data_IF_145987537117
#
_entry.id   IF_145987537117
#
_cell.length_a   1.000
_cell.length_b   1.000
_cell.length_c   1.000
_cell.angle_alpha   90.00
_cell.angle_beta   90.00
_cell.angle_gamma   90.00
#
_symmetry.space_group_name_H-M   'P 1'
#
loop_
_entity.id
_entity.type
_entity.pdbx_description
1 polymer ?
#
# COMPACT_ATOMS: atom_id res chain seq x y z
N UNK A 1 4.43 -6.90 11.69
CA UNK A 1 4.75 -7.58 10.40
C UNK A 1 5.18 -6.67 9.18
N UNK A 2 6.05 -6.74 8.74
CA UNK A 2 6.87 -5.87 7.90
C UNK A 2 5.98 -5.43 6.59
N UNK A 3 4.95 -6.03 6.32
CA UNK A 3 4.65 -5.65 5.48
C UNK A 3 3.12 -4.36 5.66
N UNK A 4 2.90 -4.40 7.09
CA UNK A 4 2.08 -3.51 7.13
C UNK A 4 3.15 -1.84 7.29
N UNK A 5 4.15 -2.01 7.73
CA UNK A 5 5.25 -0.84 7.89
C UNK A 5 5.47 -0.17 6.72
N UNK A 6 6.10 -1.30 5.72
CA UNK A 6 6.71 -0.72 4.62
C UNK A 6 5.53 -0.45 3.68
N UNK A 7 4.16 -0.65 3.64
CA UNK A 7 3.26 -0.16 2.50
C UNK A 7 3.06 1.28 3.50
N UNK A 8 2.89 1.53 4.77
CA UNK A 8 2.36 2.50 5.22
C UNK A 8 3.51 3.55 5.59
N UNK A 9 4.57 3.24 5.68
CA UNK A 9 5.53 4.30 5.32
C UNK A 9 5.63 4.84 4.14
N UNK A 10 5.43 3.53 2.81
CA UNK A 10 5.29 4.46 1.55
C UNK A 10 4.24 5.32 1.13
N UNK A 11 3.41 4.81 1.98
CA UNK A 11 2.14 5.81 1.74
C UNK A 11 2.30 7.10 2.24
N UNK A 12 2.92 7.74 3.10
CA UNK A 12 3.44 8.72 3.87
C UNK A 12 4.92 9.45 2.84
N UNK A 13 5.12 8.66 2.40
CA UNK A 13 6.45 8.95 1.59
C UNK A 13 5.70 9.90 0.16
N UNK A 14 4.36 9.00 0.04
CA UNK A 14 4.05 9.41 -1.13
C UNK A 14 3.18 11.05 -1.54
N UNK A 15 2.37 10.55 -0.11
CA UNK A 15 2.13 12.12 0.35
C UNK A 15 3.21 13.58 0.49
N UNK A 16 4.07 12.85 0.92
CA UNK A 16 5.16 14.37 1.44
C UNK A 16 5.88 14.56 -0.04
N UNK A 17 5.96 13.68 -1.28
CA UNK A 17 5.94 14.14 -2.38
C UNK A 17 5.03 14.76 -2.97
N UNK A 18 3.86 14.69 -2.66
CA UNK A 18 2.83 15.10 -3.49
C UNK A 18 2.59 16.86 -2.57
N UNK A 19 3.15 16.80 -1.48
CA UNK A 19 3.03 17.90 -0.63
C UNK A 19 2.01 17.52 -0.13
N UNK A 20 1.03 16.56 0.55
CA UNK A 20 -0.10 16.53 0.58
C UNK A 20 -0.15 16.40 2.43
N UNK A 21 -0.84 17.23 3.28
CA UNK A 21 -0.68 17.46 4.67
C UNK A 21 -2.23 16.42 5.06
N UNK A 22 -3.10 15.67 4.53
CA UNK A 22 -3.60 14.62 4.90
C UNK A 22 -3.33 13.77 5.48
N UNK A 23 -4.10 12.98 6.50
CA UNK A 23 -3.20 11.50 7.10
C UNK A 23 -3.81 10.50 6.08
N UNK A 24 -3.15 9.31 5.99
CA UNK A 24 -3.11 8.09 5.21
C UNK A 24 -4.50 7.61 5.23
N UNK A 25 -4.90 6.38 4.62
CA UNK A 25 -6.06 5.70 5.78
C UNK A 25 -5.28 3.97 5.21
N UNK A 26 -5.70 3.81 6.67
CA UNK A 26 -5.72 2.14 7.01
C UNK A 26 -6.86 1.13 7.11
N UNK A 27 -7.45 0.37 6.65
CA UNK A 27 -8.20 -0.28 6.60
C UNK A 27 -7.55 -1.70 7.18
N UNK A 28 -7.71 -2.16 8.82
CA UNK A 28 -6.85 -2.98 9.06
C UNK A 28 -7.38 -4.22 8.43
N UNK A 29 -7.64 -5.70 8.76
CA UNK A 29 -8.43 -6.99 8.87
C UNK A 29 -9.31 -7.45 9.67
N UNK A 30 -10.18 -8.00 9.42
CA UNK A 30 -11.37 -8.47 10.76
C UNK A 30 -11.55 -9.95 9.74
N UNK A 31 -12.44 -10.60 11.24
CA UNK A 31 -12.83 -11.74 10.47
C UNK A 31 -14.09 -11.56 9.42
N UNK A 32 -14.95 -10.62 9.51
CA UNK A 32 -15.43 -10.14 8.26
C UNK A 32 -14.85 -10.04 7.06
N UNK A 33 -13.44 -9.18 6.89
CA UNK A 33 -13.17 -8.97 5.90
C UNK A 33 -11.51 -9.32 6.17
N UNK A 34 -11.00 -9.66 5.26
CA UNK A 34 -9.55 -10.65 5.67
C UNK A 34 -8.98 -9.97 4.53
N UNK A 35 -8.89 -8.90 4.40
CA UNK A 35 -7.84 -7.81 3.90
C UNK A 35 -7.40 -6.59 4.20
N UNK A 36 -6.49 -6.05 4.30
CA UNK A 36 -5.57 -5.16 4.61
C UNK A 36 -5.52 -3.94 3.11
N UNK A 37 -6.06 -3.11 3.89
CA UNK A 37 -6.06 -1.74 2.83
C UNK A 37 -5.12 -0.52 2.98
N UNK A 38 -3.99 -0.24 2.44
CA UNK A 38 -3.56 1.14 2.69
C UNK A 38 -3.82 2.09 1.34
N UNK A 39 -4.43 3.57 1.88
CA UNK A 39 -4.98 4.20 1.21
C UNK A 39 -3.50 5.62 1.04
N UNK A 40 -3.39 6.21 -0.18
CA UNK A 40 -2.87 7.31 0.05
C UNK A 40 -3.22 7.99 -0.73
N UNK A 41 -3.18 9.64 -0.47
CA UNK A 41 -3.86 10.94 -1.56
C UNK A 41 -2.63 11.71 -2.14
N UNK A 42 -1.95 10.66 -2.64
CA UNK A 42 -0.77 11.50 -3.45
C UNK A 42 -0.82 11.52 -4.60
N UNK A 43 -0.32 11.24 -5.86
CA UNK A 43 -0.46 11.70 -7.34
C UNK A 43 -1.14 10.70 -8.17
N UNK A 44 -1.45 9.26 -7.12
CA UNK A 44 -1.41 8.17 -8.28
C UNK A 44 -0.19 7.73 -9.23
N UNK A 45 -0.95 7.02 -9.82
CA UNK A 45 0.31 6.08 -11.19
C UNK A 45 -0.76 6.81 -12.43
N UNK A 46 0.03 7.34 -13.20
CA UNK A 46 -0.06 7.87 -14.52
C UNK A 46 0.06 6.84 -15.84
N UNK A 47 -0.60 6.92 -17.09
CA UNK A 47 -0.35 5.72 -17.77
C UNK A 47 1.14 5.56 -18.09
N UNK A 48 2.21 6.66 -18.24
CA UNK A 48 3.08 6.94 -18.22
C UNK A 48 3.60 5.95 -17.21
N UNK A 49 3.64 6.22 -16.05
CA UNK A 49 4.34 5.43 -14.92
C UNK A 49 3.94 3.91 -15.36
N UNK A 50 2.83 4.10 -15.45
CA UNK A 50 2.63 2.23 -15.91
C UNK A 50 3.63 1.50 -16.55
N UNK A 51 3.44 2.07 -17.94
CA UNK A 51 4.56 1.91 -18.95
C UNK A 51 5.96 2.26 -18.55
N UNK A 52 6.54 2.59 -16.92
CA UNK A 52 7.53 2.46 -16.96
C UNK A 52 7.92 1.52 -16.43
N UNK A 53 7.07 0.93 -15.41
CA UNK A 53 7.20 0.15 -14.57
C UNK A 53 7.05 -1.54 -15.19
N UNK A 54 6.29 -1.37 -16.96
CA UNK A 54 7.11 -2.63 -17.55
C UNK A 54 7.72 -2.75 -18.31
N UNK A 55 8.15 -1.77 -18.58
CA UNK A 55 9.71 -1.27 -19.03
C UNK A 55 10.94 -2.19 -18.07
N UNK A 56 10.50 -1.58 -16.73
CA UNK A 56 11.35 -2.46 -15.52
C UNK A 56 11.55 -4.06 -15.61
N UNK A 57 10.60 -4.47 -15.91
CA UNK A 57 10.33 -5.80 -16.01
C UNK A 57 10.58 -6.73 -16.81
N UNK A 58 10.57 -5.76 -17.91
CA UNK A 58 11.62 -6.15 -19.41
C UNK A 58 12.85 -5.88 -19.44
N UNK A 59 13.37 -4.85 -18.79
CA UNK A 59 14.56 -4.42 -19.28
C UNK A 59 15.24 -3.84 -17.49
N UNK A 60 16.46 -4.79 -17.38
CA UNK A 60 16.51 -3.97 -15.82
C UNK A 60 17.80 -3.01 -15.67
N UNK A 61 17.27 -2.27 -16.61
CA UNK A 61 18.27 -0.74 -16.56
C UNK A 61 17.96 0.56 -16.46
N UNK A 62 16.86 1.06 -15.85
CA UNK A 62 16.03 2.26 -15.61
C UNK A 62 15.99 2.71 -14.44
N UNK A 63 16.76 3.95 -13.70
CA UNK A 63 16.74 4.56 -12.31
C UNK A 63 15.07 4.85 -11.81
N UNK A 64 14.53 5.20 -12.76
CA UNK A 64 13.23 5.98 -12.63
C UNK A 64 13.06 4.64 -12.22
N UNK A 65 12.15 3.62 -13.03
CA UNK A 65 11.43 2.74 -12.24
C UNK A 65 11.83 2.14 -10.93
N UNK A 66 12.85 2.32 -10.79
CA UNK A 66 13.14 1.73 -9.48
C UNK A 66 12.39 2.54 -8.60
N UNK A 67 12.16 3.96 -8.39
CA UNK A 67 11.93 4.55 -7.48
C UNK A 67 10.32 4.51 -7.46
N UNK A 68 9.56 4.11 -8.58
CA UNK A 68 8.12 3.77 -8.67
C UNK A 68 7.95 2.35 -8.30
N UNK A 69 8.24 1.63 -8.29
CA UNK A 69 8.80 -0.16 -8.03
C UNK A 69 8.70 -0.05 -6.85
N UNK A 70 9.70 0.88 -5.58
CA UNK A 70 10.03 0.77 -4.45
C UNK A 70 8.59 1.66 -3.65
N UNK A 71 8.30 2.22 -4.04
CA UNK A 71 7.04 3.19 -3.57
C UNK A 71 5.75 2.12 -3.90
N UNK A 72 5.88 1.17 -5.05
CA UNK A 72 4.84 0.02 -4.79
C UNK A 72 4.70 -1.34 -4.10
N UNK A 73 5.73 -1.42 -3.40
CA UNK A 73 6.24 -2.37 -2.92
C UNK A 73 7.12 -3.49 -3.67
N UNK A 74 7.23 -3.33 -5.01
CA UNK A 74 7.36 -4.83 -5.94
C UNK A 74 8.54 -4.69 -5.92
N UNK A 75 9.22 -3.70 -5.56
CA UNK A 75 10.90 -4.32 -5.96
C UNK A 75 11.32 -4.87 -4.09
N UNK A 76 10.59 -4.91 -3.38
CA UNK A 76 10.81 -5.55 -2.29
C UNK A 76 9.84 -6.50 -1.97
N UNK A 77 10.79 -7.75 -1.03
CA UNK A 77 10.29 -8.74 -1.25
C UNK A 77 9.06 -9.38 0.56
N UNK A 78 8.66 -8.11 0.89
CA UNK A 78 8.33 -7.94 1.97
C UNK A 78 6.05 -8.52 1.78
N UNK A 79 5.80 -7.79 1.17
CA UNK A 79 4.57 -8.09 0.07
C UNK A 79 4.64 -9.55 -0.45
N UNK A 80 5.37 -9.79 -1.14
CA UNK A 80 5.46 -11.58 -1.63
C UNK A 80 5.63 -12.31 -0.63
N UNK A 81 6.23 -11.92 0.44
CA UNK A 81 6.95 -12.61 1.34
C UNK A 81 5.54 -12.85 2.06
N UNK A 82 4.49 -12.14 2.20
CA UNK A 82 3.41 -12.27 2.65
C UNK A 82 2.63 -13.16 2.18
N UNK A 83 2.26 -13.13 0.88
CA UNK A 83 1.63 -13.37 -0.08
C UNK A 83 2.02 -13.61 -1.24
N UNK A 84 1.42 -14.01 -2.49
CA UNK A 84 2.26 -14.61 -4.20
C UNK A 84 1.37 -13.48 -4.80
N UNK A 85 -0.11 -12.16 -4.38
CA UNK A 85 -0.33 -11.44 -5.34
C UNK A 85 -0.91 -10.34 -3.83
N UNK A 86 -0.77 -9.51 -4.70
CA UNK A 86 -1.40 -8.80 -3.91
C UNK A 86 -2.44 -7.41 -4.82
N UNK A 87 -3.42 -6.51 -4.59
CA UNK A 87 -3.91 -5.28 -5.44
C UNK A 87 -3.24 -4.40 -5.81
N UNK A 88 -3.22 -3.74 -6.68
CA UNK A 88 -3.10 -1.89 -6.64
C UNK A 88 -4.49 -1.52 -7.34
N UNK A 89 -4.47 -0.42 -6.43
CA UNK A 89 -5.84 0.68 -7.26
C UNK A 89 -4.63 1.98 -7.45
N UNK A 90 -5.26 2.59 -8.58
CA UNK A 90 -4.25 3.90 -9.00
C UNK A 90 -5.75 4.72 -9.18
N UNK A 91 -5.76 5.65 -8.51
CA UNK A 91 -6.33 6.95 -9.08
C UNK A 91 -5.64 7.93 -9.60
N UNK A 92 -6.25 8.35 -10.79
CA UNK A 92 -5.64 9.06 -11.85
C UNK A 92 -6.76 10.03 -12.53
N UNK A 93 -6.36 11.69 -12.17
CA UNK A 93 -7.24 12.43 -13.06
C UNK A 93 -8.73 11.84 -13.26
N UNK A 94 -9.70 11.26 -12.42
CA UNK A 94 -10.68 10.87 -12.57
C UNK A 94 -11.00 9.32 -12.95
N UNK A 95 -9.69 8.55 -12.94
CA UNK A 95 -10.13 7.21 -13.38
C UNK A 95 -9.41 6.25 -12.42
N UNK A 96 -9.93 5.18 -11.77
CA UNK A 96 -9.55 4.05 -11.18
C UNK A 96 -8.97 3.33 -11.93
N UNK A 97 -8.07 2.59 -11.88
CA UNK A 97 -6.84 1.47 -12.72
C UNK A 97 -6.43 0.56 -11.59
N UNK A 98 -7.30 -0.74 -11.63
CA UNK A 98 -6.97 -1.79 -11.24
C UNK A 98 -6.20 -2.46 -11.36
N UNK A 99 -4.60 -3.07 -10.75
CA UNK A 99 -3.70 -3.71 -11.30
C UNK A 99 -3.85 -5.17 -10.23
N UNK A 100 -2.97 -6.16 -10.74
CA UNK A 100 -2.61 -7.17 -9.39
C UNK A 100 -0.97 -7.24 -10.00
N UNK A 101 -0.64 -7.44 -8.82
CA UNK A 101 1.23 -7.35 -9.11
C UNK A 101 1.07 -9.12 -8.28
N UNK A 102 1.80 -9.87 -8.89
CA UNK A 102 2.29 -11.31 -8.63
C UNK A 102 3.52 -11.30 -9.08
N UNK A 103 3.70 -12.63 -8.00
CA UNK A 103 5.39 -13.70 -8.61
C UNK A 103 5.08 -14.29 -9.62
N UNK A 104 5.96 -14.35 -11.01
CA UNK A 104 5.46 -15.64 -11.72
C UNK A 104 6.78 -16.75 -11.33
N UNK A 105 6.61 -18.12 -12.31
CA UNK A 105 7.61 -19.20 -11.86
C UNK A 105 8.88 -18.84 -11.79
N UNK A 106 8.97 -18.02 -12.42
CA UNK A 106 10.52 -17.77 -12.46
C UNK A 106 11.11 -16.97 -11.40
N UNK A 107 10.12 -16.12 -10.45
CA UNK A 107 10.20 -15.63 -9.01
C UNK A 107 10.60 -13.99 -9.58
N UNK A 108 9.92 -13.58 -10.79
CA UNK A 108 10.05 -12.09 -11.01
C UNK A 108 8.57 -11.73 -10.33
N UNK A 109 8.61 -10.40 -10.29
CA UNK A 109 7.38 -9.83 -10.18
C UNK A 109 7.12 -9.84 -11.11
N UNK A 110 5.60 -9.65 -11.47
CA UNK A 110 4.84 -9.35 -12.78
C UNK A 110 3.62 -8.26 -11.85
N UNK A 111 3.13 -7.57 -12.96
CA UNK A 111 1.83 -6.20 -12.85
C UNK A 111 0.68 -6.66 -14.04
N UNK A 112 -0.23 -7.05 -14.12
CA UNK A 112 -1.56 -6.97 -14.73
C UNK A 112 -2.70 -6.31 -14.37
N UNK A 113 -2.93 -5.19 -15.30
CA UNK A 113 -4.46 -4.73 -15.95
C UNK A 113 -5.29 -5.31 -15.59
N UNK A 114 -6.26 -5.17 -14.21
CA UNK A 114 -7.59 -6.49 -14.17
C UNK A 114 -8.60 -5.32 -15.27
N UNK A 115 -8.72 -3.80 -14.89
CA UNK A 115 -10.02 -3.48 -15.01
C UNK A 115 -9.79 -1.57 -15.20
N UNK A 116 -10.33 -0.77 -15.41
CA UNK A 116 -10.47 0.59 -15.58
C UNK A 116 -11.58 1.31 -15.83
N UNK A 117 -11.68 2.46 -14.69
CA UNK A 117 -13.38 2.84 -14.91
C UNK A 117 -12.78 4.39 -14.45
N UNK A 118 -14.14 5.08 -14.51
CA UNK A 118 -14.49 6.58 -14.06
C UNK A 118 -14.51 6.27 -12.46
N UNK A 119 -13.65 7.39 -12.27
CA UNK A 119 -14.19 7.59 -10.26
C UNK A 119 -14.47 8.79 -9.83
N UNK A 120 -14.88 9.12 -8.87
CA UNK A 120 -15.05 10.48 -8.00
C UNK A 120 -13.76 10.63 -7.13
N UNK A 121 -13.14 9.79 -6.49
CA UNK A 121 -11.61 9.27 -5.69
C UNK A 121 -11.16 10.29 -6.08
N UNK A 122 -10.61 10.85 -5.07
CA UNK A 122 -9.33 11.66 -5.14
C UNK A 122 -7.61 10.95 -5.27
N UNK A 123 -6.92 11.75 -6.40
CA UNK A 123 -5.85 10.77 -7.00
C UNK A 123 -5.08 10.31 -5.40
N UNK A 124 -4.00 9.39 -6.26
CA UNK A 124 -3.56 8.46 -5.18
C UNK A 124 -3.72 6.45 -5.45
N UNK A 125 -3.12 6.45 -4.38
CA UNK A 125 -3.35 4.49 -4.61
C UNK A 125 -3.49 3.92 -3.29
N UNK A 126 -4.13 2.99 -3.44
CA UNK A 126 -4.74 1.87 -2.70
C UNK A 126 -3.93 0.45 -2.86
N UNK A 127 -3.07 -0.12 -1.97
CA UNK A 127 -2.62 -1.62 -1.62
C UNK A 127 -3.86 -2.31 -0.58
N UNK A 128 -3.80 -2.83 -1.58
CA UNK A 128 -5.06 -4.57 -0.57
C UNK A 128 -4.66 -5.66 -0.57
N UNK A 129 -4.31 -6.38 0.08
CA UNK A 129 -3.43 -7.45 0.83
C UNK A 129 -4.15 -7.94 1.32
N UNK A 130 -4.61 -9.46 0.95
CA UNK A 130 -5.32 -10.84 1.21
C UNK A 130 -4.25 -11.31 2.42
N UNK A 131 -5.18 -11.08 3.74
CA UNK A 131 -4.66 -11.60 4.80
C UNK A 131 -5.04 -13.01 5.58
N UNK A 132 -4.23 -13.68 6.48
CA UNK A 132 -4.58 -14.93 7.26
C UNK A 132 -5.64 -14.51 7.99
N UNK A 133 -6.66 -15.22 8.47
CA UNK A 133 -7.48 -15.39 9.91
C UNK A 133 -6.10 -15.31 11.26
N UNK A 134 -5.87 -16.12 11.03
CA UNK A 134 -4.38 -16.41 12.36
C UNK A 134 -3.69 -14.78 12.64
N UNK A 135 -3.46 -14.24 11.12
CA UNK A 135 -2.74 -12.70 11.05
C UNK A 135 -3.21 -11.72 11.52
N UNK A 136 -4.87 -11.58 11.85
CA UNK A 136 -5.77 -10.70 12.02
C UNK A 136 -5.62 -9.48 13.17
N UNK A 137 -5.45 -10.72 14.21
CA UNK A 137 -5.05 -9.52 16.28
C UNK A 137 -3.69 -9.46 15.91
N UNK A 138 -2.75 -9.80 14.81
CA UNK A 138 -1.22 -9.48 14.98
C UNK A 138 -1.27 -8.13 14.11
N UNK A 139 -2.32 -7.90 13.04
CA UNK A 139 -2.18 -6.89 12.47
C UNK A 139 -2.47 -5.45 12.96
N UNK A 140 -3.61 -5.95 13.84
CA UNK A 140 -3.78 -4.59 14.96
C UNK A 140 -2.93 -4.66 15.54
N UNK A 141 -2.66 -4.78 16.43
CA UNK A 141 -1.52 -4.79 17.50
C UNK A 141 -0.19 -4.09 17.17
N UNK A 142 0.06 -4.68 15.71
CA UNK A 142 1.15 -4.23 14.94
C UNK A 142 1.16 -2.75 14.61
N UNK A 143 -0.21 -2.08 14.42
CA UNK A 143 -0.69 -1.43 14.41
C UNK A 143 -0.80 -0.09 14.81
N UNK A 144 -1.68 -0.89 15.76
CA UNK A 144 -1.42 0.37 17.49
C UNK A 144 0.16 0.64 17.69
N UNK A 145 1.61 0.12 17.95
CA UNK A 145 2.32 0.33 18.00
C UNK A 145 3.01 0.96 16.92
N UNK A 146 3.08 0.90 15.60
CA UNK A 146 3.78 1.38 14.74
C UNK A 146 3.15 2.45 14.72
N UNK A 147 1.56 3.30 14.83
CA UNK A 147 1.13 4.28 14.04
C UNK A 147 0.98 5.59 15.06
N UNK A 148 1.66 4.79 16.53
CA UNK A 148 1.77 5.63 17.28
C UNK A 148 2.99 6.95 17.34
N UNK A 149 3.84 6.33 16.13
CA UNK A 149 5.38 7.31 15.84
C UNK A 149 4.91 7.62 14.53
N UNK A 150 4.02 7.79 14.28
CA UNK A 150 3.54 8.63 12.61
C UNK A 150 3.40 10.03 13.38
N UNK A 151 4.16 11.29 12.69
CA UNK A 151 4.02 12.16 12.76
C UNK A 151 2.53 12.70 12.77
N UNK A 152 1.58 12.25 11.65
CA UNK A 152 0.57 12.18 10.90
C UNK A 152 -0.21 11.02 10.92
N UNK A 153 -1.27 10.63 12.43
CA UNK A 153 -1.72 9.38 12.74
C UNK A 153 -2.58 9.33 11.57
N UNK A 154 -2.73 8.02 11.17
CA UNK A 154 -3.57 7.10 9.75
C UNK A 154 -4.74 6.94 11.17
N UNK A 155 -6.34 7.58 9.22
CA UNK A 155 -7.49 7.06 9.75
C UNK A 155 -7.39 5.70 9.65
N UNK A 156 -8.07 4.70 11.13
CA UNK A 156 -7.67 3.28 10.60
C UNK A 156 -8.93 3.11 11.18
N UNK A 157 -9.59 1.95 9.96
CA UNK A 157 -10.90 1.65 9.48
C UNK A 157 -10.45 0.31 9.98
N UNK A 158 -11.82 -0.48 9.56
CA UNK A 158 -12.17 -1.71 10.03
C UNK A 158 -11.86 -2.62 11.56
N UNK A 159 -11.85 -1.84 12.37
CA UNK A 159 -11.36 -2.45 13.82
C UNK A 159 -12.65 -1.47 14.64
N UNK A 160 -13.31 -1.59 15.13
CA UNK A 160 -14.29 -0.89 16.36
C UNK A 160 -13.02 -0.74 17.72
N UNK A 161 -13.36 0.20 17.75
CA UNK A 161 -12.57 0.80 19.39
C UNK A 161 -10.72 0.88 19.36
N UNK A 162 -10.60 1.08 17.67
CA UNK A 162 -9.02 1.42 17.55
C UNK A 162 -8.41 2.49 18.42
N UNK A 163 -7.57 1.82 19.44
CA UNK A 163 -7.03 2.92 20.24
C UNK A 163 -5.19 3.00 19.87
N UNK A 164 -4.63 4.01 20.06
CA UNK A 164 -2.85 3.80 19.85
C UNK A 164 -2.46 3.89 21.53
N UNK A 165 -1.35 2.82 21.11
CA UNK A 165 -0.77 3.00 22.33
C UNK A 165 -0.27 4.36 23.31
N UNK A 166 -0.91 4.51 24.43
CA UNK A 166 -0.61 5.52 24.79
C UNK A 166 1.05 5.14 26.07
N UNK A 167 1.80 5.68 25.35
CA UNK A 167 3.42 6.01 26.10
C UNK A 167 3.07 6.22 28.01
N UNK A 168 2.82 5.33 28.63
CA UNK A 168 2.54 6.44 30.18
C UNK A 168 4.21 6.88 30.16
N UNK A 169 4.49 8.52 30.42
CA UNK A 169 6.25 8.96 30.78
C UNK A 169 6.52 8.09 31.93
N UNK A 170 7.87 7.62 31.62
CA UNK A 170 8.46 6.87 32.68
C UNK A 170 8.93 7.62 33.05
N UNK A 171 8.68 7.87 34.60
CA UNK A 171 9.01 8.84 35.70
C UNK A 171 10.53 8.48 36.30
#
# INVERSE_FOLDING_TARGET
LAVLREYSCNAVDAHTEAGVNRPIEVTLPSRLSLELKIRDYGMGLSEQDIQEIYAFYGESTKRKSNSLIGQLGLGSKSAFAYGDNFVINSFHNGVKTTYNAYIDPSQIGQIAKLASASSNEANGVEIVISVKPSDCETFVSTARTLFTHFKVKPIVRGVADFTYETRTPLY
#
